data_IF_199422024745
#
_entry.id   IF_199422024745
#
_cell.length_a   1.000
_cell.length_b   1.000
_cell.length_c   1.000
_cell.angle_alpha   90.00
_cell.angle_beta   90.00
_cell.angle_gamma   90.00
#
_symmetry.space_group_name_H-M   'P 1'
#
loop_
_entity.id
_entity.type
_entity.pdbx_description
1 polymer ?
#
# COMPACT_ATOMS: atom_id res chain seq x y z
N UNK A 1 -15.48 -21.01 -38.38
CA UNK A 1 -14.28 -20.53 -37.29
C UNK A 1 -15.28 -20.18 -36.72
N UNK A 2 -15.43 -20.50 -35.16
CA UNK A 2 -17.02 -19.80 -34.25
C UNK A 2 -16.15 -18.94 -33.31
N UNK A 3 -17.03 -17.82 -33.51
CA UNK A 3 -16.81 -16.63 -32.73
C UNK A 3 -17.56 -17.30 -31.46
N UNK A 4 -17.11 -17.24 -30.33
CA UNK A 4 -17.45 -17.34 -28.74
C UNK A 4 -17.43 -16.32 -28.40
N UNK A 5 -18.24 -15.12 -28.54
CA UNK A 5 -18.78 -14.30 -27.25
C UNK A 5 -18.93 -14.93 -26.30
N UNK A 6 -17.61 -14.25 -25.74
CA UNK A 6 -18.08 -15.19 -24.18
C UNK A 6 -18.66 -13.74 -23.57
N UNK A 7 -20.00 -13.64 -23.35
CA UNK A 7 -20.73 -13.22 -21.79
C UNK A 7 -20.09 -13.31 -20.55
N UNK A 8 -18.96 -13.01 -20.25
CA UNK A 8 -18.66 -13.24 -18.57
C UNK A 8 -19.47 -12.61 -18.08
N UNK A 9 -20.68 -13.73 -17.74
CA UNK A 9 -21.45 -13.06 -16.06
C UNK A 9 -21.11 -12.37 -15.21
N UNK A 10 -21.51 -11.02 -15.04
CA UNK A 10 -21.19 -10.28 -13.99
C UNK A 10 -22.06 -11.13 -12.97
N UNK A 11 -20.89 -11.32 -11.60
CA UNK A 11 -21.77 -11.75 -10.35
C UNK A 11 -23.10 -11.13 -10.39
N UNK A 12 -24.10 -11.71 -9.50
CA UNK A 12 -25.62 -11.08 -9.21
C UNK A 12 -24.88 -9.82 -8.33
N UNK A 13 -25.37 -8.90 -8.97
CA UNK A 13 -25.42 -7.23 -8.23
C UNK A 13 -26.45 -7.76 -6.96
N UNK A 14 -25.41 -7.05 -5.99
CA UNK A 14 -26.31 -6.86 -4.35
C UNK A 14 -27.08 -6.00 -4.90
N UNK A 15 -28.52 -6.21 -5.06
CA UNK A 15 -29.53 -5.22 -4.98
C UNK A 15 -29.19 -4.47 -4.30
N UNK A 16 -29.55 -2.55 -4.66
CA UNK A 16 -29.93 -1.52 -3.81
C UNK A 16 -31.19 -1.67 -2.82
N UNK A 17 -31.07 -0.82 -1.58
CA UNK A 17 -32.04 -1.04 -0.81
C UNK A 17 -32.72 -1.93 -0.17
N UNK A 18 -32.24 -2.94 0.67
CA UNK A 18 -32.52 -3.59 1.41
C UNK A 18 -32.68 -2.83 2.85
N UNK A 19 -33.54 -3.10 3.75
CA UNK A 19 -33.55 -2.80 4.99
C UNK A 19 -32.34 -3.07 5.99
N UNK A 20 -31.74 -4.11 5.80
CA UNK A 20 -30.16 -4.72 6.62
C UNK A 20 -28.99 -3.78 5.73
N UNK A 21 -29.05 -3.15 4.39
CA UNK A 21 -28.37 -2.64 4.22
C UNK A 21 -28.37 -0.98 4.27
N UNK A 22 -29.43 -0.66 4.92
CA UNK A 22 -29.81 0.75 5.48
C UNK A 22 -29.34 0.94 6.76
N UNK A 23 -29.39 -0.39 8.01
CA UNK A 23 -29.19 -0.56 9.37
C UNK A 23 -27.54 -0.45 9.05
N UNK A 24 -26.85 -1.50 8.24
CA UNK A 24 -26.05 -1.58 7.87
C UNK A 24 -24.90 -0.45 7.69
N UNK A 25 -25.25 0.67 6.87
CA UNK A 25 -24.85 1.78 6.52
C UNK A 25 -24.83 3.16 7.73
N UNK A 26 -26.47 3.09 8.57
CA UNK A 26 -26.40 3.65 9.68
C UNK A 26 -25.51 3.24 10.72
N UNK A 27 -25.04 2.06 11.03
CA UNK A 27 -24.33 1.88 12.09
C UNK A 27 -22.59 1.99 12.00
N UNK A 28 -22.20 1.42 10.55
CA UNK A 28 -20.91 1.69 10.34
C UNK A 28 -20.73 3.76 10.21
N UNK A 29 -21.64 4.71 9.47
CA UNK A 29 -21.58 5.76 9.52
C UNK A 29 -21.67 6.37 11.41
N UNK A 30 -22.69 5.82 12.21
CA UNK A 30 -23.02 6.07 13.31
C UNK A 30 -21.82 5.75 14.15
N UNK A 31 -20.71 4.57 14.10
CA UNK A 31 -19.94 4.15 14.34
C UNK A 31 -18.57 5.16 14.56
N UNK A 32 -18.69 5.67 13.18
CA UNK A 32 -17.76 6.29 12.23
C UNK A 32 -17.63 7.83 13.34
N UNK A 33 -18.89 8.69 13.72
CA UNK A 33 -19.26 9.68 14.35
C UNK A 33 -18.80 9.36 15.90
N UNK A 34 -19.01 8.33 16.27
CA UNK A 34 -18.46 8.05 17.92
C UNK A 34 -16.98 7.40 18.28
N UNK A 35 -16.30 7.17 17.38
CA UNK A 35 -14.72 7.04 17.55
C UNK A 35 -14.29 8.91 18.04
N UNK A 36 -13.49 7.98 19.35
CA UNK A 36 -13.52 9.35 20.48
C UNK A 36 -12.77 10.84 19.63
N UNK A 37 -13.38 11.93 20.30
CA UNK A 37 -12.35 13.39 19.52
C UNK A 37 -11.53 13.31 20.41
N UNK A 38 -10.06 11.87 20.61
CA UNK A 38 -8.81 12.74 21.38
C UNK A 38 -8.20 13.25 20.40
N UNK A 39 -7.96 14.32 20.84
CA UNK A 39 -7.22 15.38 21.26
C UNK A 39 -5.63 15.61 20.26
N UNK A 40 -5.86 14.61 18.61
CA UNK A 40 -5.39 15.08 17.75
C UNK A 40 -5.58 15.41 16.68
N UNK A 41 -4.85 17.07 16.05
CA UNK A 41 -5.44 16.90 14.54
C UNK A 41 -4.45 16.17 13.72
N UNK A 42 -5.56 15.11 13.01
CA UNK A 42 -5.45 14.21 12.05
C UNK A 42 -5.73 14.67 11.11
N UNK A 43 -4.78 14.55 10.06
CA UNK A 43 -4.63 15.07 8.81
C UNK A 43 -5.27 14.10 8.03
N UNK A 44 -5.99 14.75 7.07
CA UNK A 44 -6.89 13.51 6.07
C UNK A 44 -6.26 13.18 5.02
N UNK A 45 -6.47 12.48 4.60
CA UNK A 45 -5.31 12.12 3.47
C UNK A 45 -5.91 10.58 2.71
N UNK A 46 -6.41 10.83 1.52
CA UNK A 46 -7.20 9.58 0.18
C UNK A 46 -6.21 8.80 0.20
N UNK A 47 -5.61 8.04 1.34
CA UNK A 47 -4.56 7.04 0.86
C UNK A 47 -4.67 6.11 2.42
N UNK A 48 -4.33 5.10 1.83
CA UNK A 48 -4.02 3.82 3.21
C UNK A 48 -3.19 4.35 4.15
N UNK A 49 -3.82 3.52 5.42
CA UNK A 49 -3.19 4.45 6.78
C UNK A 49 -1.79 4.69 6.95
N UNK A 50 -0.70 4.29 5.90
CA UNK A 50 0.45 5.06 5.79
C UNK A 50 0.07 6.05 5.17
N UNK A 51 0.60 6.96 5.86
CA UNK A 51 0.78 8.71 4.28
C UNK A 51 1.84 8.20 3.68
N UNK A 52 2.40 7.48 3.38
CA UNK A 52 3.32 7.57 2.26
C UNK A 52 3.07 5.66 0.99
N UNK A 53 2.16 5.12 1.28
CA UNK A 53 2.50 4.29 0.59
C UNK A 53 2.08 4.46 -0.66
N UNK A 54 2.71 3.38 -1.76
CA UNK A 54 3.18 4.16 -3.41
C UNK A 54 4.01 5.00 -3.78
N UNK A 55 4.55 5.93 -2.61
CA UNK A 55 5.68 6.83 -2.52
C UNK A 55 6.93 5.35 -3.17
N UNK A 56 7.66 5.84 -4.03
CA UNK A 56 9.00 5.71 -4.09
C UNK A 56 9.51 5.64 -3.22
N UNK A 57 10.56 4.56 -3.15
CA UNK A 57 11.60 4.35 -1.65
C UNK A 57 12.67 4.79 -2.45
N UNK A 58 13.30 5.91 -2.28
CA UNK A 58 14.58 6.75 -2.73
C UNK A 58 15.64 6.36 -1.96
N UNK A 59 15.92 5.90 -0.74
CA UNK A 59 16.68 5.11 -0.48
C UNK A 59 16.79 4.27 0.47
N UNK A 60 17.51 2.78 1.04
CA UNK A 60 17.70 1.94 2.27
C UNK A 60 18.57 2.44 2.65
N UNK A 61 19.34 2.18 4.00
CA UNK A 61 20.32 2.02 4.28
C UNK A 61 19.43 0.75 5.64
N UNK A 62 20.69 0.27 5.66
CA UNK A 62 20.76 -0.75 6.91
C UNK A 62 21.68 -0.65 7.80
N UNK A 63 21.39 -1.12 9.64
CA UNK A 63 21.81 -0.24 10.58
C UNK A 63 21.98 -1.73 11.62
N UNK A 64 23.24 -1.79 12.54
CA UNK A 64 23.66 -3.02 13.46
C UNK A 64 23.17 -2.34 14.50
N UNK A 65 22.18 -2.14 15.81
CA UNK A 65 21.70 -1.83 16.18
C UNK A 65 22.77 -2.02 17.77
N UNK A 66 23.35 -2.95 17.88
CA UNK A 66 23.91 -3.80 18.78
C UNK A 66 25.51 -4.26 18.09
N UNK A 67 26.85 -3.37 17.76
CA UNK A 67 27.76 -4.26 17.28
C UNK A 67 28.26 -5.04 18.26
N UNK A 68 29.23 -5.76 17.68
CA UNK A 68 29.55 -7.36 18.51
C UNK A 68 31.01 -6.85 18.51
N UNK A 69 31.51 -6.06 18.23
CA UNK A 69 33.28 -5.86 18.59
C UNK A 69 33.82 -6.30 17.65
N UNK A 70 34.02 -7.35 16.83
CA UNK A 70 34.38 -7.60 15.51
C UNK A 70 33.45 -6.74 14.46
N UNK A 71 34.34 -6.04 13.73
CA UNK A 71 33.91 -5.06 12.55
C UNK A 71 33.59 -5.87 11.36
N UNK A 72 34.61 -7.00 11.48
CA UNK A 72 34.22 -7.72 9.71
C UNK A 72 32.76 -8.74 9.56
N UNK A 73 32.98 -9.08 11.01
CA UNK A 73 31.31 -9.71 11.57
C UNK A 73 30.30 -9.24 10.91
N UNK A 74 30.50 -7.58 12.22
CA UNK A 74 29.11 -6.98 12.09
C UNK A 74 29.27 -6.80 10.24
N UNK A 75 29.94 -5.91 9.49
CA UNK A 75 29.87 -5.90 7.98
C UNK A 75 29.27 -7.16 7.77
N UNK A 76 29.57 -8.28 7.84
CA UNK A 76 28.81 -9.19 6.91
C UNK A 76 27.47 -9.77 7.74
N UNK A 77 27.10 -9.16 8.44
CA UNK A 77 25.89 -9.28 9.19
C UNK A 77 24.51 -8.87 8.49
N UNK A 78 25.44 -7.07 8.47
CA UNK A 78 24.95 -5.85 7.60
C UNK A 78 24.44 -6.21 6.14
N UNK A 79 25.73 -6.53 5.43
CA UNK A 79 25.39 -7.41 4.23
C UNK A 79 24.63 -8.52 4.02
N UNK A 80 25.07 -9.21 4.26
CA UNK A 80 23.75 -10.21 4.52
C UNK A 80 22.33 -10.12 4.80
N UNK A 81 22.03 -8.98 5.64
CA UNK A 81 20.70 -8.33 5.97
C UNK A 81 20.43 -7.50 4.59
N UNK A 82 21.33 -6.95 4.05
CA UNK A 82 21.09 -5.92 2.86
C UNK A 82 20.41 -6.56 1.72
N UNK A 83 21.34 -8.05 1.48
CA UNK A 83 20.73 -8.85 0.91
C UNK A 83 19.41 -9.34 0.76
N UNK A 84 18.98 -10.10 1.79
CA UNK A 84 17.69 -10.69 2.68
C UNK A 84 16.82 -9.79 2.52
N UNK A 85 16.96 -8.51 2.68
CA UNK A 85 15.63 -7.52 2.56
C UNK A 85 15.15 -7.05 0.87
N UNK A 86 16.12 -7.29 0.40
CA UNK A 86 15.36 -7.63 -1.12
C UNK A 86 14.32 -6.01 -2.23
N UNK A 87 14.47 -5.12 -1.05
CA UNK A 87 13.80 -3.99 -1.78
C UNK A 87 14.91 -3.40 -2.40
N UNK A 88 14.93 -2.42 -3.50
CA UNK A 88 15.00 -1.41 -4.33
C UNK A 88 14.98 0.05 -4.15
N UNK A 89 15.47 1.13 -4.14
CA UNK A 89 15.35 2.44 -4.60
C UNK A 89 14.28 2.14 -5.60
N UNK A 90 13.67 3.61 -5.78
CA UNK A 90 12.80 3.08 -7.08
C UNK A 90 11.37 2.22 -7.00
N UNK A 91 10.96 1.51 -5.68
CA UNK A 91 10.04 0.43 -5.79
C UNK A 91 9.49 1.10 -5.00
N UNK A 92 7.79 0.83 -5.46
CA UNK A 92 6.80 1.61 -4.58
C UNK A 92 7.04 1.03 -2.75
N UNK A 93 6.98 2.05 -1.69
CA UNK A 93 6.88 1.54 -0.52
C UNK A 93 5.28 1.09 0.05
N UNK A 94 5.01 -0.45 0.50
CA UNK A 94 4.55 -0.80 1.04
C UNK A 94 4.37 -1.25 2.55
N UNK A 95 3.86 -1.25 3.19
CA UNK A 95 3.62 -2.05 4.88
C UNK A 95 3.69 -2.88 4.78
N UNK A 96 2.95 -4.05 3.75
CA UNK A 96 3.35 -5.39 3.58
C UNK A 96 4.53 -5.99 2.80
N UNK A 97 4.97 -5.15 1.64
CA UNK A 97 6.18 -5.38 1.58
C UNK A 97 7.52 -5.35 1.94
N UNK A 98 7.68 -4.39 3.25
CA UNK A 98 8.28 -4.17 4.18
C UNK A 98 8.48 -5.25 4.98
N UNK A 99 7.21 -5.64 5.58
CA UNK A 99 6.56 -6.64 6.10
C UNK A 99 7.13 -8.12 5.88
N UNK A 100 7.54 -8.42 4.93
CA UNK A 100 7.72 -9.31 4.01
C UNK A 100 9.40 -9.51 3.90
N UNK A 101 9.72 -8.41 3.41
CA UNK A 101 11.51 -7.80 3.13
C UNK A 101 11.76 -8.36 4.69
N UNK A 102 11.61 -7.93 5.90
CA UNK A 102 11.71 -7.86 7.30
C UNK A 102 11.79 -9.30 7.59
N UNK A 103 10.58 -10.22 7.32
CA UNK A 103 9.97 -11.32 7.15
C UNK A 103 11.45 -12.31 6.42
N UNK A 104 11.66 -12.09 6.12
CA UNK A 104 13.39 -12.76 5.14
C UNK A 104 14.05 -12.18 6.03
N UNK A 105 14.68 -11.52 6.22
CA UNK A 105 15.90 -11.05 7.18
C UNK A 105 15.92 -11.66 8.67
N UNK A 106 14.60 -12.01 9.46
CA UNK A 106 14.32 -12.96 10.49
C UNK A 106 14.53 -14.31 10.15
N UNK A 107 15.04 -14.94 8.70
CA UNK A 107 15.28 -16.32 8.76
C UNK A 107 16.72 -16.32 9.06
N UNK A 108 17.13 -15.33 9.39
CA UNK A 108 18.95 -15.24 9.60
C UNK A 108 19.01 -15.60 11.37
N UNK A 109 19.28 -17.17 11.59
CA UNK A 109 18.81 -16.93 13.43
C UNK A 109 20.10 -16.51 14.11
N UNK A 110 20.77 -15.65 13.36
CA UNK A 110 21.50 -14.53 14.18
C UNK A 110 20.92 -13.16 14.55
N UNK A 111 19.80 -13.07 13.88
CA UNK A 111 19.01 -12.07 14.22
C UNK A 111 17.93 -12.28 15.18
N UNK A 112 17.92 -11.25 16.48
CA UNK A 112 17.41 -11.33 17.40
C UNK A 112 15.93 -10.41 16.60
N UNK A 113 15.95 -9.17 16.50
CA UNK A 113 15.16 -8.25 16.08
C UNK A 113 15.46 -7.40 14.96
N UNK A 114 14.42 -7.03 14.61
CA UNK A 114 15.21 -6.10 13.10
C UNK A 114 13.25 -5.48 12.80
N UNK A 115 13.39 -3.95 12.40
CA UNK A 115 12.65 -3.10 12.53
C UNK A 115 12.69 -2.01 11.49
N UNK A 116 12.10 -1.22 10.92
CA UNK A 116 12.21 -0.24 10.27
C UNK A 116 11.82 1.22 11.08
N UNK A 117 12.08 2.65 9.78
CA UNK A 117 12.17 3.99 10.20
C UNK A 117 11.67 4.23 8.71
N UNK A 118 10.83 5.46 8.50
CA UNK A 118 10.50 5.65 7.17
C UNK A 118 10.51 7.87 7.29
N UNK A 119 11.11 8.16 6.42
CA UNK A 119 11.09 9.25 6.59
C UNK A 119 10.95 10.17 5.20
N UNK A 120 10.25 11.00 5.14
CA UNK A 120 10.17 11.90 3.71
C UNK A 120 11.31 12.06 3.06
N UNK A 121 11.89 11.83 1.96
CA UNK A 121 12.93 12.42 1.12
C UNK A 121 12.72 13.73 0.56
N UNK A 122 13.78 14.26 0.55
CA UNK A 122 14.04 15.58 -0.19
C UNK A 122 13.72 15.82 -1.26
N UNK A 123 13.20 14.53 -2.36
CA UNK A 123 12.70 14.18 -3.60
C UNK A 123 10.98 13.71 -4.02
N UNK A 124 10.94 14.10 -2.67
CA UNK A 124 9.25 13.63 -2.21
C UNK A 124 8.70 12.06 -2.46
N UNK A 125 9.71 11.53 -2.27
CA UNK A 125 9.64 10.04 -1.98
C UNK A 125 10.09 9.86 -0.73
N UNK A 126 10.45 8.38 -0.11
CA UNK A 126 10.80 7.96 1.16
C UNK A 126 12.05 7.45 1.43
N UNK A 127 13.10 7.90 2.45
CA UNK A 127 14.06 7.13 3.00
C UNK A 127 13.56 6.34 4.04
N UNK A 128 13.93 5.05 3.65
CA UNK A 128 14.25 3.47 4.66
C UNK A 128 14.88 3.32 5.21
N UNK A 129 14.89 2.87 6.82
CA UNK A 129 16.26 2.61 7.45
C UNK A 129 15.90 1.51 8.12
N UNK A 130 16.45 0.29 8.01
CA UNK A 130 16.26 -0.92 8.45
C UNK A 130 16.98 -0.92 9.81
N UNK A 131 16.61 -1.57 10.61
CA UNK A 131 17.71 -1.37 11.71
C UNK A 131 17.50 -2.94 12.60
N UNK A 132 18.61 -3.44 12.10
CA UNK A 132 18.52 -5.04 13.03
C UNK A 132 19.02 -5.24 14.43
N UNK A 133 19.01 -6.00 15.46
CA UNK A 133 19.92 -6.96 16.52
C UNK A 133 20.51 -8.06 16.11
N UNK A 134 21.73 -8.22 16.81
CA UNK A 134 22.04 -9.88 16.92
C UNK A 134 21.83 -10.17 18.51
N UNK A 135 21.57 -11.67 18.42
CA UNK A 135 21.46 -12.39 19.43
C UNK A 135 23.02 -13.11 20.05
N UNK A 136 22.77 -13.21 21.45
CA UNK A 136 23.98 -13.90 22.00
C UNK A 136 23.92 -15.21 21.42
N UNK A 137 23.05 -15.57 20.86
CA UNK A 137 23.10 -17.13 21.00
C UNK A 137 21.92 -17.57 19.39
N UNK A 138 22.17 -17.95 18.41
CA UNK A 138 21.91 -18.52 16.97
C UNK A 138 20.74 -19.51 17.68
N UNK A 139 19.57 -18.93 18.28
CA UNK A 139 18.09 -19.66 18.65
C UNK A 139 17.19 -19.22 17.28
N UNK A 140 17.04 -21.05 16.85
CA UNK A 140 15.96 -20.94 15.46
C UNK A 140 14.62 -20.35 16.53
N UNK A 141 14.49 -19.06 15.44
CA UNK A 141 13.28 -18.23 15.57
C UNK A 141 12.32 -19.36 15.68
N UNK A 142 11.39 -19.24 16.75
CA UNK A 142 10.29 -20.29 17.12
C UNK A 142 9.00 -20.03 15.78
N UNK A 143 9.32 -18.64 15.52
CA UNK A 143 8.37 -18.38 15.02
C UNK A 143 7.46 -17.51 16.21
N UNK A 144 6.36 -16.58 15.23
CA UNK A 144 6.07 -15.60 16.08
C UNK A 144 4.06 -15.50 15.40
N UNK A 145 3.14 -14.64 16.23
CA UNK A 145 2.34 -14.59 15.80
C UNK A 145 1.27 -15.33 16.34
N UNK A 146 -0.29 -15.07 16.15
CA UNK A 146 -1.43 -15.75 16.95
C UNK A 146 -1.47 -17.34 16.49
N UNK A 147 -1.36 -17.79 15.33
CA UNK A 147 -1.06 -19.05 15.58
C UNK A 147 -0.17 -19.55 15.76
N UNK A 148 1.19 -19.32 16.14
CA UNK A 148 2.37 -19.63 16.46
C UNK A 148 2.31 -19.72 18.20
N UNK A 149 1.64 -18.60 18.57
CA UNK A 149 1.85 -18.45 20.18
C UNK A 149 0.96 -19.06 20.80
N UNK A 150 -0.99 -18.81 19.86
CA UNK A 150 -2.04 -19.29 20.35
C UNK A 150 -2.17 -17.88 21.11
N UNK A 151 -2.00 -16.40 21.45
CA UNK A 151 -2.10 -15.50 22.45
C UNK A 151 -2.91 -14.97 21.17
N UNK A 152 -4.23 -14.21 21.52
CA UNK A 152 -5.15 -13.52 20.82
C UNK A 152 -4.15 -12.10 20.94
N UNK A 153 -3.37 -11.57 21.58
CA UNK A 153 -2.45 -10.26 21.61
C UNK A 153 -1.70 -10.21 20.54
N UNK A 154 -1.49 -11.32 19.66
CA UNK A 154 -0.46 -11.29 18.56
C UNK A 154 -1.01 -10.68 17.42
N UNK A 155 -2.50 -10.58 17.46
CA UNK A 155 -2.98 -10.04 16.24
C UNK A 155 -2.81 -8.54 15.91
N UNK A 156 -2.68 -8.62 14.96
CA UNK A 156 -3.12 -8.78 13.72
C UNK A 156 -1.90 -9.46 13.03
N UNK A 157 -1.05 -10.02 13.57
CA UNK A 157 0.47 -10.89 12.99
C UNK A 157 -0.47 -12.59 13.28
N UNK A 158 -1.09 -13.26 12.02
CA UNK A 158 -1.08 -14.72 12.34
C UNK A 158 0.17 -15.58 12.40
N UNK A 159 0.76 -15.55 11.30
CA UNK A 159 1.85 -16.21 11.67
C UNK A 159 2.88 -15.90 10.74
N UNK A 160 4.39 -15.24 11.26
CA UNK A 160 5.57 -15.26 10.55
C UNK A 160 7.00 -16.44 10.87
N UNK A 161 7.02 -17.46 10.37
CA UNK A 161 7.91 -18.41 10.58
C UNK A 161 8.36 -18.84 9.55
N UNK A 162 10.37 -19.01 8.92
CA UNK A 162 10.63 -19.50 8.03
C UNK A 162 10.43 -18.61 6.83
N UNK A 163 10.65 -17.32 6.94
CA UNK A 163 9.80 -16.23 5.80
C UNK A 163 8.90 -16.42 5.35
N UNK A 164 7.60 -17.29 6.16
CA UNK A 164 6.80 -17.22 5.61
C UNK A 164 5.61 -16.08 6.57
N UNK A 165 4.95 -15.43 6.01
CA UNK A 165 4.45 -14.21 6.86
C UNK A 165 3.03 -14.23 6.51
N UNK A 166 2.14 -14.44 7.08
CA UNK A 166 0.30 -14.08 7.51
C UNK A 166 -0.20 -13.08 8.22
N UNK A 167 -0.66 -11.89 7.94
CA UNK A 167 -1.47 -10.90 8.64
C UNK A 167 -2.35 -10.60 8.54
N UNK A 168 -3.38 -10.19 9.20
CA UNK A 168 -4.60 -9.29 8.98
C UNK A 168 -4.01 -8.20 8.65
N UNK A 169 -5.20 -7.06 7.58
CA UNK A 169 -5.35 -5.82 7.42
C UNK A 169 -6.58 -4.88 8.46
N UNK A 170 -6.88 -4.12 8.96
CA UNK A 170 -7.78 -3.41 9.00
C UNK A 170 -7.80 -1.50 9.12
N UNK A 171 -8.55 -1.58 8.18
CA UNK A 171 -8.32 0.09 8.09
C UNK A 171 -9.89 0.51 8.16
N UNK A 172 -10.27 1.92 8.50
CA UNK A 172 -11.46 2.45 9.13
C UNK A 172 -11.01 3.48 8.62
N UNK A 173 -12.05 4.58 8.02
CA UNK A 173 -12.53 5.89 7.88
C UNK A 173 -14.10 6.29 7.51
N UNK A 174 -14.01 7.33 8.67
CA UNK A 174 -15.58 8.09 8.54
C UNK A 174 -15.32 9.27 8.00
N UNK A 175 -16.36 9.75 7.09
CA UNK A 175 -15.98 11.65 7.10
C UNK A 175 -17.31 12.10 7.08
N UNK A 176 -17.74 13.44 8.23
CA UNK A 176 -18.65 14.12 7.39
C UNK A 176 -18.57 15.43 6.90
N UNK A 177 -19.86 15.75 6.48
CA UNK A 177 -20.03 16.66 5.23
C UNK A 177 -21.17 17.47 5.65
N UNK A 178 -20.76 18.92 4.86
CA UNK A 178 -22.20 19.39 4.84
C UNK A 178 -22.11 20.48 3.90
N UNK A 179 -22.78 20.65 3.23
CA UNK A 179 -22.84 21.78 1.80
C UNK A 179 -23.83 22.84 2.07
N UNK A 180 -23.80 23.93 0.78
CA UNK A 180 -24.78 24.91 1.34
C UNK A 180 -25.21 25.14 -0.03
N UNK A 181 -26.36 25.30 -0.63
CA UNK A 181 -26.45 25.40 -2.32
C UNK A 181 -26.00 24.32 -2.68
N UNK A 182 -25.49 22.99 -2.57
CA UNK A 182 -24.95 22.43 -3.91
C UNK A 182 -25.48 22.70 -5.09
N UNK A 183 -24.68 22.24 -6.15
CA UNK A 183 -24.61 22.69 -7.42
C UNK A 183 -25.46 23.99 -7.64
N UNK A 184 -24.80 25.08 -7.15
CA UNK A 184 -24.85 26.44 -7.07
C UNK A 184 -26.78 26.45 -6.39
N UNK A 185 -27.44 25.63 -5.88
CA UNK A 185 -28.92 25.31 -5.50
C UNK A 185 -29.86 25.01 -7.05
N UNK A 186 -29.23 24.46 -8.00
CA UNK A 186 -29.99 23.94 -9.09
C UNK A 186 -30.03 22.79 -9.53
N UNK A 187 -29.82 21.95 -8.71
CA UNK A 187 -29.74 20.60 -9.20
C UNK A 187 -30.56 20.00 -10.16
N UNK A 188 -31.74 21.21 -10.83
CA UNK A 188 -32.32 20.66 -11.66
C UNK A 188 -31.71 20.85 -13.38
N UNK A 189 -31.08 22.34 -12.91
CA UNK A 189 -29.97 22.79 -14.49
C UNK A 189 -28.34 21.77 -14.70
N UNK A 190 -28.48 21.72 -13.18
CA UNK A 190 -26.79 20.88 -13.53
C UNK A 190 -26.63 19.43 -13.27
N UNK A 191 -27.86 18.65 -13.01
CA UNK A 191 -27.61 17.34 -13.37
C UNK A 191 -28.64 16.49 -14.30
N UNK A 192 -29.01 17.39 -14.53
CA UNK A 192 -29.89 17.02 -16.14
C UNK A 192 -29.40 15.89 -17.04
N UNK A 193 -29.82 14.88 -17.09
CA UNK A 193 -29.44 13.65 -17.51
C UNK A 193 -27.88 12.75 -16.70
N UNK A 194 -27.50 13.35 -15.27
CA UNK A 194 -26.31 12.60 -14.77
C UNK A 194 -26.92 11.08 -14.67
N UNK A 195 -26.55 10.11 -14.81
CA UNK A 195 -27.22 8.94 -14.05
C UNK A 195 -26.89 8.49 -13.00
N UNK A 196 -25.69 9.21 -12.21
CA UNK A 196 -25.69 9.40 -10.87
C UNK A 196 -26.69 9.52 -9.94
N UNK A 197 -27.65 10.67 -10.19
CA UNK A 197 -28.97 11.30 -9.37
C UNK A 197 -29.90 9.77 -9.50
N UNK A 198 -30.26 9.46 -8.19
CA UNK A 198 -30.93 8.70 -7.49
C UNK A 198 -31.96 9.24 -6.47
N UNK A 199 -33.22 8.91 -6.51
CA UNK A 199 -34.18 10.26 -5.64
C UNK A 199 -34.13 11.70 -5.56
N UNK A 200 -33.68 12.43 -5.16
CA UNK A 200 -33.57 13.57 -4.40
C UNK A 200 -31.81 14.16 -4.25
N UNK A 201 -31.61 14.49 -5.26
CA UNK A 201 -30.06 15.28 -4.92
C UNK A 201 -30.18 16.44 -4.08
N UNK A 202 -28.31 16.49 -3.51
CA UNK A 202 -28.79 17.70 -2.70
C UNK A 202 -28.82 18.96 -3.34
N UNK A 203 -29.58 20.62 -3.05
CA UNK A 203 -29.65 21.46 -3.76
C UNK A 203 -29.45 22.90 -3.19
N UNK A 204 -30.94 23.77 -2.96
CA UNK A 204 -31.00 24.84 -2.19
C UNK A 204 -31.19 24.67 -0.93
N UNK A 205 -30.32 25.76 -0.09
CA UNK A 205 -30.21 25.37 1.93
C UNK A 205 -29.24 24.02 1.70
N UNK A 206 -28.79 24.31 3.41
CA UNK A 206 -28.10 23.22 3.44
C UNK A 206 -28.45 21.72 3.95
N UNK A 207 -27.12 20.78 3.29
CA UNK A 207 -27.63 19.22 3.34
C UNK A 207 -26.27 18.55 3.71
N UNK A 208 -26.57 18.01 4.65
CA UNK A 208 -25.59 17.08 5.38
C UNK A 208 -25.30 15.52 4.95
N UNK A 209 -24.17 14.68 5.06
CA UNK A 209 -24.22 13.27 4.93
C UNK A 209 -22.75 13.08 5.60
N UNK A 210 -22.77 11.96 5.81
CA UNK A 210 -22.00 10.71 6.64
C UNK A 210 -21.48 9.99 5.35
N UNK A 211 -20.03 9.42 5.37
CA UNK A 211 -19.51 8.37 4.62
C UNK A 211 -18.78 7.97 5.40
N UNK A 212 -18.53 6.56 5.23
CA UNK A 212 -17.59 5.53 6.27
C UNK A 212 -17.50 4.45 5.32
N UNK A 213 -15.97 4.03 5.36
CA UNK A 213 -15.76 2.48 4.78
C UNK A 213 -14.98 1.59 6.05
N UNK A 214 -15.02 0.30 5.86
CA UNK A 214 -14.21 -0.48 6.44
C UNK A 214 -13.23 -1.44 5.50
N UNK A 215 -12.03 -1.35 5.53
CA UNK A 215 -10.85 -2.23 4.68
C UNK A 215 -10.61 -3.69 5.55
N UNK A 216 -10.83 -4.66 5.04
CA UNK A 216 -10.24 -6.03 6.08
C UNK A 216 -10.06 -7.03 5.11
N UNK A 217 -9.14 -7.81 5.70
CA UNK A 217 -8.64 -8.58 4.81
C UNK A 217 -6.67 -9.12 5.48
N UNK A 218 -6.95 -10.06 4.59
CA UNK A 218 -5.38 -10.96 4.85
C UNK A 218 -4.48 -11.00 3.95
N UNK A 219 -3.24 -10.63 4.07
CA UNK A 219 -2.15 -10.66 3.09
C UNK A 219 -0.92 -11.35 3.64
N UNK A 220 -0.49 -12.21 2.69
CA UNK A 220 0.87 -13.06 2.57
C UNK A 220 1.76 -13.58 1.91
N UNK A 221 2.87 -13.53 2.13
CA UNK A 221 4.02 -14.63 1.74
C UNK A 221 4.45 -15.49 2.15
N UNK A 222 5.28 -16.51 1.07
CA UNK A 222 5.98 -17.71 1.59
C UNK A 222 6.99 -17.97 0.77
N UNK A 223 7.79 -18.09 1.10
CA UNK A 223 9.32 -18.48 -0.17
C UNK A 223 9.50 -19.54 -0.65
N UNK A 224 9.41 -20.17 -1.86
CA UNK A 224 9.49 -21.29 -2.32
C UNK A 224 10.90 -21.51 -2.67
N UNK A 225 11.83 -20.40 -2.86
CA UNK A 225 13.82 -21.03 -2.60
C UNK A 225 14.29 -19.51 -1.87
N UNK A 226 15.78 -19.71 -1.81
CA UNK A 226 16.13 -18.24 -1.10
C UNK A 226 16.00 -17.41 -1.93
N UNK A 227 15.54 -17.44 -3.54
CA UNK A 227 15.33 -16.48 -4.49
C UNK A 227 14.05 -15.96 -5.07
N UNK A 228 13.33 -16.84 -4.49
CA UNK A 228 11.99 -16.80 -5.11
C UNK A 228 10.60 -17.25 -3.79
N UNK A 229 9.84 -16.11 -4.13
CA UNK A 229 8.82 -15.82 -3.02
C UNK A 229 7.18 -15.35 -3.91
N UNK A 230 6.56 -16.03 -3.20
CA UNK A 230 4.92 -15.99 -3.45
C UNK A 230 4.31 -15.39 -2.64
N UNK A 231 3.65 -14.06 -3.17
CA UNK A 231 2.42 -13.68 -2.55
C UNK A 231 0.82 -13.20 -2.83
N UNK A 232 0.64 -12.87 -1.74
CA UNK A 232 -1.23 -12.60 -2.04
C UNK A 232 -1.67 -11.69 -0.88
N UNK A 233 -2.96 -11.43 -1.93
CA UNK A 233 -3.89 -10.66 -0.82
C UNK A 233 -5.26 -10.92 -0.94
N UNK A 234 -5.66 -11.31 -0.09
CA UNK A 234 -7.73 -11.30 -0.23
C UNK A 234 -8.29 -10.23 0.99
N UNK A 235 -9.15 -9.28 0.60
CA UNK A 235 -9.16 -8.43 0.72
C UNK A 235 -11.30 -7.81 0.54
N UNK A 236 -12.05 -7.52 1.14
CA UNK A 236 -13.18 -6.73 0.86
C UNK A 236 -13.31 -5.34 1.86
N UNK A 237 -13.82 -4.63 1.05
CA UNK A 237 -14.44 -2.95 1.74
C UNK A 237 -15.64 -3.39 1.80
N UNK A 238 -16.05 -2.84 2.97
CA UNK A 238 -18.02 -2.83 2.88
C UNK A 238 -17.79 -0.59 3.40
N UNK A 239 -18.63 -0.32 2.30
CA UNK A 239 -18.84 1.42 2.61
C UNK A 239 -20.14 1.50 2.93
N UNK A 240 -20.21 2.87 3.02
CA UNK A 240 -22.25 3.45 3.31
C UNK A 240 -22.09 4.56 3.44
N UNK A 241 -22.80 5.17 2.91
CA UNK A 241 -23.33 6.79 2.43
C UNK A 241 -24.86 6.58 3.96
N UNK A 242 -24.63 8.08 4.51
CA UNK A 242 -25.98 8.30 5.10
C UNK A 242 -26.75 9.95 5.60
N UNK A 243 -27.91 9.98 5.12
CA UNK A 243 -28.16 11.23 4.65
C UNK A 243 -28.04 11.93 3.55
N UNK A 244 -27.77 13.55 2.79
CA UNK A 244 -28.60 14.17 1.87
C UNK A 244 -26.71 14.00 1.10
N UNK A 245 -26.83 12.77 0.13
CA UNK A 245 -25.54 12.84 -0.71
C UNK A 245 -25.76 14.03 -1.80
N UNK A 246 -24.60 14.56 -2.31
CA UNK A 246 -24.34 15.12 -3.98
C UNK A 246 -25.66 14.76 -4.93
N UNK A 247 -25.57 14.04 -4.91
CA UNK A 247 -26.48 13.20 -5.77
C UNK A 247 -27.63 12.41 -5.53
N UNK A 248 -27.88 12.39 -4.31
CA UNK A 248 -28.64 11.17 -3.78
C UNK A 248 -29.26 11.36 -2.57
N UNK A 249 -30.25 10.90 -1.86
CA UNK A 249 -30.92 11.28 -0.33
C UNK A 249 -30.67 9.37 0.26
N UNK A 250 -30.59 8.92 -0.58
CA UNK A 250 -30.83 7.27 -0.56
C UNK A 250 -29.37 6.78 0.69
N UNK A 251 -30.10 6.21 1.54
CA UNK A 251 -29.05 5.52 2.46
C UNK A 251 -28.61 4.07 1.98
N UNK A 252 -27.22 4.30 1.60
CA UNK A 252 -26.96 2.56 0.83
C UNK A 252 -25.28 2.19 1.63
N UNK A 253 -25.25 1.13 1.53
CA UNK A 253 -24.26 0.26 1.83
C UNK A 253 -23.46 -0.97 0.98
N UNK A 254 -22.38 -0.90 0.83
CA UNK A 254 -21.88 -1.61 0.00
C UNK A 254 -20.82 -2.20 -0.14
N UNK A 255 -20.57 -4.33 -0.29
CA UNK A 255 -18.98 -5.04 0.31
C UNK A 255 -18.80 -5.82 -0.75
N UNK A 256 -17.69 -5.79 -1.75
CA UNK A 256 -17.50 -6.15 -2.49
C UNK A 256 -15.66 -6.18 -2.48
N UNK A 257 -15.23 -7.36 -2.56
CA UNK A 257 -13.98 -7.63 -2.40
C UNK A 257 -13.16 -5.89 -3.48
N UNK A 258 -11.80 -6.05 -2.45
CA UNK A 258 -10.91 -4.71 -2.67
C UNK A 258 -10.08 -5.17 -3.32
N UNK A 259 -8.90 -6.38 -2.48
CA UNK A 259 -7.80 -7.13 -2.89
C UNK A 259 -7.95 -8.16 -3.73
N UNK A 260 -7.82 -8.98 -4.70
CA UNK A 260 -7.61 -10.55 -4.85
C UNK A 260 -6.71 -10.78 -6.03
N UNK A 261 -5.51 -11.12 -5.38
CA UNK A 261 -4.35 -11.07 -6.70
C UNK A 261 -3.03 -12.20 -5.66
N UNK A 262 -2.67 -12.51 -6.51
CA UNK A 262 -1.38 -13.15 -6.50
C UNK A 262 -0.13 -12.56 -7.10
N UNK A 263 1.14 -12.77 -6.70
CA UNK A 263 2.20 -12.45 -7.40
C UNK A 263 3.73 -13.49 -6.94
N UNK A 264 4.83 -13.07 -7.96
CA UNK A 264 5.66 -13.57 -7.46
C UNK A 264 6.83 -12.56 -7.21
N UNK A 265 8.02 -12.83 -5.94
CA UNK A 265 8.56 -11.35 -6.30
C UNK A 265 10.05 -12.26 -6.11
N UNK A 266 11.07 -12.02 -6.00
CA UNK A 266 12.41 -12.79 -6.30
C UNK A 266 13.49 -11.82 -6.98
N UNK A 267 14.87 -11.83 -6.86
CA UNK A 267 15.92 -11.89 -7.15
C UNK A 267 17.26 -12.28 -6.68
N UNK A 268 18.59 -11.84 -7.32
CA UNK A 268 19.63 -12.03 -7.00
C UNK A 268 20.37 -11.09 -6.99
N UNK A 269 21.97 -11.67 -6.16
CA UNK A 269 23.34 -10.55 -7.14
C UNK A 269 24.20 -11.75 -7.52
N UNK A 270 24.21 -11.40 -8.41
CA UNK A 270 25.90 -12.36 -9.04
C UNK A 270 26.94 -11.99 -8.38
N UNK A 271 28.11 -12.71 -8.66
CA UNK A 271 28.97 -12.62 -8.67
C UNK A 271 29.93 -11.91 -8.69
N UNK A 272 29.93 -10.86 -9.81
CA UNK A 272 30.19 -9.51 -10.42
C UNK A 272 29.32 -8.10 -9.37
N UNK A 273 28.68 -8.79 -8.42
CA UNK A 273 27.73 -7.99 -7.59
C UNK A 273 26.51 -7.12 -8.44
N UNK A 274 26.13 -7.29 -9.62
CA UNK A 274 24.90 -7.06 -10.88
C UNK A 274 23.73 -7.54 -9.80
N UNK A 275 22.74 -6.44 -9.57
CA UNK A 275 21.57 -7.06 -8.61
C UNK A 275 20.43 -7.07 -9.34
N UNK A 276 19.72 -8.43 -9.54
CA UNK A 276 18.55 -8.69 -10.43
C UNK A 276 17.63 -8.77 -9.35
N UNK A 277 16.30 -7.91 -9.92
CA UNK A 277 14.66 -8.55 -8.95
C UNK A 277 13.98 -8.30 -10.05
N UNK A 278 12.82 -8.65 -9.94
CA UNK A 278 12.00 -8.96 -10.29
C UNK A 278 10.19 -9.18 -9.29
N UNK A 279 9.33 -8.27 -10.16
CA UNK A 279 7.81 -8.75 -9.19
C UNK A 279 7.06 -9.53 -10.38
N UNK A 280 6.23 -9.98 -10.17
CA UNK A 280 5.11 -10.46 -11.46
C UNK A 280 3.83 -10.50 -10.52
N UNK A 281 2.83 -9.82 -10.81
CA UNK A 281 1.14 -10.16 -10.16
C UNK A 281 0.19 -9.96 -10.81
N UNK A 282 -0.51 -10.91 -10.78
CA UNK A 282 -1.73 -10.56 -11.25
C UNK A 282 -3.45 -10.67 -10.65
N UNK A 283 -3.91 -10.35 -10.64
CA UNK A 283 -5.44 -9.83 -9.78
C UNK A 283 -6.43 -8.51 -9.79
N UNK A 284 -6.95 -8.55 -9.22
CA UNK A 284 -7.71 -7.35 -8.48
C UNK A 284 -6.52 -6.42 -6.99
N UNK A 285 -6.10 -5.00 -7.58
CA UNK A 285 -5.22 -4.79 -7.03
C UNK A 285 -5.73 -3.22 -7.17
N UNK A 286 -4.48 -2.51 -6.56
CA UNK A 286 -4.71 -1.06 -6.69
C UNK A 286 -3.09 -0.98 -7.74
N UNK A 287 -3.56 0.09 -8.51
CA UNK A 287 -2.56 0.55 -9.80
C UNK A 287 -1.83 1.83 -9.28
N UNK A 288 -0.66 2.77 -9.40
CA UNK A 288 -0.87 3.63 -9.51
C UNK A 288 0.72 4.20 -10.42
N UNK A 289 0.85 5.02 -11.15
CA UNK A 289 1.62 5.29 -12.39
C UNK A 289 2.35 6.56 -12.08
N UNK A 290 3.75 6.70 -12.35
CA UNK A 290 4.29 8.17 -12.18
C UNK A 290 3.46 8.80 -10.74
N UNK A 291 3.70 7.97 -9.34
CA UNK A 291 3.15 8.91 -8.33
C UNK A 291 1.69 9.83 -8.62
N UNK A 292 1.26 8.91 -9.39
CA UNK A 292 -0.44 9.11 -9.64
C UNK A 292 -0.30 10.68 -10.50
N UNK A 293 0.42 10.89 -10.97
CA UNK A 293 0.50 11.84 -12.37
C UNK A 293 0.17 11.40 -13.86
N UNK A 294 0.27 9.76 -13.69
CA UNK A 294 -0.14 9.70 -14.75
C UNK A 294 -1.37 8.30 -14.80
N UNK A 295 -1.44 7.72 -13.43
CA UNK A 295 -2.74 6.95 -12.69
C UNK A 295 -2.78 6.92 -11.64
N UNK A 296 -3.68 8.14 -11.22
CA UNK A 296 -4.32 7.87 -10.02
C UNK A 296 -5.15 7.00 -8.94
N UNK A 297 -5.88 6.29 -10.05
CA UNK A 297 -7.17 5.80 -8.97
C UNK A 297 -7.23 4.91 -10.29
N UNK A 298 -7.93 3.75 -9.65
CA UNK A 298 -8.64 2.73 -11.09
C UNK A 298 -9.30 2.04 -10.39
N UNK A 299 -10.13 2.58 -9.95
CA UNK A 299 -11.61 2.02 -9.49
C UNK A 299 -12.83 3.72 -8.98
N UNK A 300 -14.26 3.79 -9.51
CA UNK A 300 -15.11 4.27 -9.17
C UNK A 300 -15.87 4.24 -7.87
N UNK A 301 -16.49 5.18 -7.71
CA UNK A 301 -16.53 5.10 -6.24
C UNK A 301 -18.26 5.98 -5.94
N UNK A 302 -18.81 5.99 -5.48
CA UNK A 302 -20.43 6.29 -5.39
C UNK A 302 -21.24 5.52 -6.23
N UNK A 303 -22.32 6.13 -6.38
CA UNK A 303 -23.71 5.44 -6.71
C UNK A 303 -24.10 4.08 -6.16
N UNK A 304 -24.26 3.13 -6.33
CA UNK A 304 -24.37 2.18 -5.55
C UNK A 304 -23.56 1.38 -4.83
N UNK A 305 -22.20 2.03 -4.93
CA UNK A 305 -21.62 1.65 -3.99
C UNK A 305 -20.86 2.37 -3.00
N UNK A 306 -21.86 3.13 -2.49
CA UNK A 306 -21.43 4.44 -1.61
C UNK A 306 -20.15 5.19 -1.45
N UNK A 307 -19.91 5.74 -0.76
CA UNK A 307 -18.84 6.12 0.21
C UNK A 307 -18.47 7.23 -1.44
N UNK A 308 -18.90 7.84 -1.50
CA UNK A 308 -18.29 8.81 -3.00
C UNK A 308 -17.07 9.22 -2.63
N UNK A 309 -17.39 10.36 -1.66
CA UNK A 309 -16.13 11.74 -1.72
C UNK A 309 -15.22 11.09 -0.67
N UNK A 310 -15.28 9.60 0.32
CA UNK A 310 -14.94 9.07 0.95
C UNK A 310 -14.02 8.36 0.26
N UNK A 311 -14.07 8.02 -1.19
CA UNK A 311 -12.83 7.59 -2.57
C UNK A 311 -12.63 6.14 -1.57
N UNK A 312 -13.69 5.41 -1.36
CA UNK A 312 -13.81 3.40 -0.39
C UNK A 312 -12.73 2.64 -1.46
N UNK A 313 -13.02 3.03 -2.72
CA UNK A 313 -12.61 2.17 -3.65
C UNK A 313 -11.48 2.34 -4.84
N UNK A 314 -10.67 1.65 -5.05
CA UNK A 314 -9.05 1.66 -5.38
C UNK A 314 -8.48 1.08 -6.34
N UNK A 315 -8.61 -0.28 -6.29
CA UNK A 315 -8.60 -1.82 -6.68
C UNK A 315 -8.85 -1.40 -8.21
N UNK A 316 -8.58 -2.00 -9.19
CA UNK A 316 -8.95 -1.83 -10.53
C UNK A 316 -9.56 -3.26 -10.59
N UNK A 317 -9.74 -3.89 -11.64
CA UNK A 317 -11.14 -4.89 -11.63
C UNK A 317 -10.00 -5.76 -12.26
N UNK A 318 -8.98 -5.82 -13.27
CA UNK A 318 -8.09 -6.65 -13.41
C UNK A 318 -6.91 -5.80 -13.62
N UNK A 319 -5.50 -6.06 -12.51
CA UNK A 319 -4.03 -5.83 -13.02
C UNK A 319 -3.12 -7.21 -13.55
N UNK A 320 -2.62 -7.08 -14.56
CA UNK A 320 -1.60 -8.06 -14.63
C UNK A 320 -0.09 -7.14 -14.87
N UNK A 321 0.76 -7.38 -13.66
CA UNK A 321 2.09 -6.12 -13.80
C UNK A 321 3.30 -6.96 -13.91
N UNK A 322 4.29 -6.84 -14.60
CA UNK A 322 5.41 -7.45 -14.76
C UNK A 322 6.61 -6.36 -14.21
N UNK A 323 7.46 -6.57 -13.32
CA UNK A 323 8.59 -4.95 -12.86
C UNK A 323 9.93 -6.06 -13.41
N UNK A 324 11.10 -5.88 -13.79
CA UNK A 324 12.11 -6.17 -13.55
C UNK A 324 13.00 -5.03 -13.52
N UNK A 325 13.94 -5.24 -12.35
CA UNK A 325 15.05 -3.95 -12.25
C UNK A 325 16.50 -5.10 -12.27
N UNK A 326 17.34 -4.19 -13.23
CA UNK A 326 18.67 -4.75 -13.46
C UNK A 326 19.33 -3.34 -13.23
N UNK A 327 20.23 -3.66 -11.95
CA UNK A 327 20.85 -2.82 -11.13
C UNK A 327 20.07 -1.02 -11.31
N UNK A 328 20.71 -0.44 -12.16
CA UNK A 328 20.15 1.60 -11.93
C UNK A 328 19.26 1.15 -13.16
N UNK A 329 18.30 0.19 -13.22
CA UNK A 329 17.13 0.42 -14.67
C UNK A 329 16.39 -0.60 -14.11
N UNK A 330 14.69 0.27 -14.48
CA UNK A 330 13.57 -0.88 -14.43
C UNK A 330 13.07 -0.47 -15.59
N UNK A 331 12.38 -1.85 -16.03
CA UNK A 331 11.31 -2.29 -16.84
C UNK A 331 9.76 -2.32 -16.08
N UNK A 332 8.84 -2.15 -16.92
CA UNK A 332 7.82 -2.51 -16.41
C UNK A 332 6.62 -2.44 -17.52
N UNK A 333 6.13 -3.43 -17.39
CA UNK A 333 4.66 -3.92 -18.40
C UNK A 333 3.13 -4.01 -17.74
N UNK A 334 2.58 -3.55 -17.97
CA UNK A 334 1.30 -3.36 -17.41
C UNK A 334 -0.02 -3.53 -18.50
N UNK A 335 -1.02 -4.63 -17.77
CA UNK A 335 -2.33 -4.79 -18.58
C UNK A 335 -3.56 -4.01 -17.11
N UNK A 336 -4.35 -3.27 -17.40
CA UNK A 336 -4.71 -2.42 -16.58
C UNK A 336 -6.78 -2.47 -17.01
N UNK A 337 -7.35 -3.41 -16.65
CA UNK A 337 -8.34 -2.66 -16.76
C UNK A 337 -9.53 -2.37 -15.13
N UNK A 338 -9.69 -1.01 -15.58
CA UNK A 338 -10.62 0.52 -14.70
C UNK A 338 -11.66 -0.87 -13.79
N UNK A 339 -11.81 -0.82 -12.27
CA UNK A 339 -12.83 -0.71 -12.22
C UNK A 339 -14.20 0.22 -11.55
N UNK A 340 -14.62 0.24 -13.34
CA UNK A 340 -15.38 1.67 -13.40
C UNK A 340 -16.93 1.10 -13.00
N UNK A 341 -17.87 2.18 -12.58
CA UNK A 341 -19.31 1.60 -12.09
C UNK A 341 -20.00 0.91 -12.98
N UNK A 342 -20.75 0.17 -12.83
CA UNK A 342 -21.05 -0.44 -14.04
C UNK A 342 -22.35 0.49 -14.45
N UNK A 343 -22.48 1.22 -14.61
CA UNK A 343 -23.65 2.69 -15.04
C UNK A 343 -22.85 3.79 -15.49
N UNK A 344 -21.37 3.68 -15.58
CA UNK A 344 -20.48 4.45 -15.88
C UNK A 344 -19.25 3.75 -16.91
N UNK A 345 -19.48 2.33 -17.57
CA UNK A 345 -18.61 1.43 -17.76
C UNK A 345 -18.20 1.66 -19.08
N UNK A 346 -16.69 2.18 -19.73
CA UNK A 346 -16.51 2.61 -20.45
C UNK A 346 -15.52 1.42 -21.20
N UNK A 347 -15.64 0.79 -21.10
CA UNK A 347 -14.49 -0.63 -21.07
C UNK A 347 -13.41 -0.68 -21.30
N UNK A 348 -12.67 0.76 -20.98
CA UNK A 348 -11.74 0.98 -21.12
C UNK A 348 -10.62 0.15 -20.87
N UNK A 349 -9.57 -0.22 -21.36
CA UNK A 349 -8.18 -0.87 -21.12
C UNK A 349 -6.97 -0.71 -21.33
N UNK A 350 -6.15 -0.49 -20.54
CA UNK A 350 -4.86 0.17 -20.68
C UNK A 350 -3.71 -0.83 -20.88
N UNK A 351 -2.94 -0.89 -21.86
CA UNK A 351 -1.60 -1.54 -21.81
C UNK A 351 -0.60 -0.59 -21.50
N UNK A 352 0.55 -0.39 -20.87
CA UNK A 352 2.22 0.19 -21.07
C UNK A 352 3.03 -0.74 -20.80
N UNK A 353 4.43 0.05 -21.08
CA UNK A 353 5.91 -0.08 -20.96
C UNK A 353 6.63 0.62 -20.56
N UNK A 354 6.22 0.95 -19.43
CA UNK A 354 7.37 2.32 -18.78
C UNK A 354 8.59 1.48 -18.82
N UNK A 355 9.78 2.45 -18.92
CA UNK A 355 10.98 2.31 -18.90
C UNK A 355 11.33 3.42 -17.63
N UNK A 356 12.31 2.69 -16.97
CA UNK A 356 13.53 4.11 -16.45
C UNK A 356 14.75 3.90 -15.93
N UNK A 357 15.52 4.83 -16.09
CA UNK A 357 16.88 4.87 -15.64
C UNK A 357 17.15 5.45 -14.46
N UNK A 358 17.76 4.52 -13.61
CA UNK A 358 17.96 5.38 -12.32
C UNK A 358 18.72 6.52 -12.17
N UNK A 359 19.03 7.21 -12.53
CA UNK A 359 19.72 8.59 -12.90
C UNK A 359 18.79 9.15 -12.70
N UNK A 360 17.37 9.55 -12.95
CA UNK A 360 16.22 10.08 -12.31
C UNK A 360 15.59 10.09 -10.52
N UNK A 361 16.33 8.56 -10.26
CA UNK A 361 16.21 8.74 -8.82
C UNK A 361 17.58 9.34 -7.90
N UNK A 362 18.82 9.45 -8.78
CA UNK A 362 20.19 9.53 -8.23
C UNK A 362 20.65 11.08 -7.21
N UNK A 363 19.83 11.93 -7.49
CA UNK A 363 20.09 12.91 -6.60
C UNK A 363 20.77 12.79 -5.37
N UNK A 364 20.46 11.43 -4.92
CA UNK A 364 21.55 11.32 -3.47
C UNK A 364 21.79 10.34 -3.12
N UNK A 365 22.55 9.96 -4.85
CA UNK A 365 23.93 8.89 -4.42
C UNK A 365 25.17 9.24 -4.26
N UNK A 366 25.20 10.92 -5.04
CA UNK A 366 26.11 11.37 -4.88
C UNK A 366 27.06 11.70 -2.90
N UNK A 367 26.15 11.62 -2.53
CA UNK A 367 26.30 11.74 -0.89
C UNK A 367 27.30 10.71 -0.35
N UNK A 368 27.73 9.38 -0.75
CA UNK A 368 28.13 8.71 -0.30
C UNK A 368 29.28 7.72 -0.29
N UNK A 369 30.68 8.91 -1.38
CA UNK A 369 31.57 8.25 -1.79
C UNK A 369 33.18 8.55 -1.25
N UNK A 370 32.71 9.94 -0.35
CA UNK A 370 34.04 10.47 0.29
C UNK A 370 34.10 11.10 1.57
N UNK A 371 33.89 10.01 2.76
CA UNK A 371 33.94 10.57 4.14
C UNK A 371 34.80 9.61 4.81
N UNK A 372 35.59 9.06 4.11
CA UNK A 372 36.64 7.48 5.14
C UNK A 372 37.93 8.22 4.27
N UNK A 373 38.74 9.49 4.29
CA UNK A 373 40.15 10.01 4.35
C UNK A 373 39.84 11.61 4.59
N UNK A 374 39.78 11.53 6.20
CA UNK A 374 40.30 12.86 6.98
C UNK A 374 40.67 12.74 8.62
N UNK A 375 41.79 11.69 8.63
CA UNK A 375 42.52 11.96 9.89
C UNK A 375 43.30 13.25 10.14
N UNK A 376 43.19 14.18 10.86
CA UNK A 376 44.40 15.19 10.84
C UNK A 376 45.87 14.39 11.77
N UNK A 377 46.61 14.06 10.61
CA UNK A 377 48.21 13.95 11.37
C UNK A 377 48.67 15.19 12.08
N UNK A 378 48.83 15.16 13.13
CA UNK A 378 49.73 15.67 13.95
C UNK A 378 51.15 16.95 13.07
N UNK A 379 51.29 17.95 13.82
CA UNK A 379 52.65 18.98 14.09
C UNK A 379 52.36 20.07 14.53
N UNK A 380 52.94 20.01 16.01
CA UNK A 380 53.53 21.40 16.54
C UNK A 380 54.14 22.86 15.83
N UNK A 381 53.60 23.58 16.77
CA UNK A 381 54.12 24.41 17.59
C UNK A 381 55.03 25.69 17.09
N UNK A 382 54.25 27.04 17.92
CA UNK A 382 55.24 28.07 17.97
C UNK A 382 53.96 29.03 18.86
N UNK A 383 54.24 29.58 20.10
CA UNK A 383 53.99 30.80 20.60
C UNK A 383 54.48 32.02 19.60
N UNK A 384 54.52 33.19 19.67
CA UNK A 384 54.99 34.29 20.59
C UNK A 384 53.70 35.04 20.90
N UNK A 385 54.11 36.04 22.22
CA UNK A 385 53.62 37.34 22.61
C UNK A 385 52.15 37.20 23.49
#
# INVERSE_FOLDING_TARGET
>A
MAERTGRRGVPPQAASGGKRAQVLAALLCGAAVLLPAGGGSWAQGVTDAHPFAMRPIDSISVRLANPTGDAAYDDRMVDSVRRAIGLFPGSAFSDDRIGFALAAVRRNPAVQSVDYDVLPSATGGVDLTVSFSLGDQAQPARGRGMAVSGDPKDFPLILDRNGTMLRFKLDALGLYYANNNAWYGRPDLMLNGNPMVEGRPSGRGYDDWTEAYLHYGVYGITPLSESLSVYGGLSAITSGSFGQELFTDETRSYTFFEDAYVGIVGGGVDARGNRLAFNVTAGRQRFTLSNGFLIANTAANGGERAALQANARWASDFLALAQISYNDTKFEAFYLDPDELPILDTKTRILGLPWAPFWRCARSWAGWSNRAAAAPSSTSGRSPA
#
